data_IF_007331142765
#
_entry.id   IF_007331142765
#
_cell.length_a   1.000
_cell.length_b   1.000
_cell.length_c   1.000
_cell.angle_alpha   90.00
_cell.angle_beta   90.00
_cell.angle_gamma   90.00
#
_symmetry.space_group_name_H-M   'P 1'
#
loop_
_entity.id
_entity.type
_entity.pdbx_description
1 polymer ?
#
# COMPACT_ATOMS: atom_id res chain seq x y z
N UNK A 1 -12.40 5.68 -16.87
CA UNK A 1 -11.00 6.77 -16.32
C UNK A 1 -11.59 8.00 -15.98
N UNK A 2 -10.43 7.97 -14.36
CA UNK A 2 -10.36 9.38 -14.15
C UNK A 2 -10.05 10.01 -14.99
N UNK A 3 -9.96 10.82 -15.73
CA UNK A 3 -9.84 11.89 -16.62
C UNK A 3 -9.20 13.19 -15.76
N UNK A 4 -9.03 12.93 -14.23
CA UNK A 4 -8.79 14.28 -13.76
C UNK A 4 -6.95 14.32 -14.12
N UNK A 5 -6.52 15.93 -14.61
CA UNK A 5 -5.27 16.09 -14.84
C UNK A 5 -4.77 15.83 -13.38
N UNK A 6 -3.39 15.05 -13.62
CA UNK A 6 -2.08 14.69 -12.66
C UNK A 6 -1.63 16.06 -11.93
N UNK A 7 -1.60 15.97 -10.93
CA UNK A 7 -0.80 17.55 -10.35
C UNK A 7 0.53 17.19 -10.89
N UNK A 8 1.00 18.49 -10.66
CA UNK A 8 2.16 18.97 -10.68
C UNK A 8 2.59 18.85 -9.38
N UNK A 9 4.43 18.86 -9.27
CA UNK A 9 5.15 19.13 -7.81
C UNK A 9 4.85 20.70 -7.25
N UNK A 10 4.88 21.57 -7.91
CA UNK A 10 4.34 22.68 -7.65
C UNK A 10 2.62 22.89 -7.72
N UNK A 11 1.78 22.68 -8.13
CA UNK A 11 0.45 22.38 -7.44
C UNK A 11 0.39 21.46 -6.14
N UNK A 12 1.43 20.77 -5.45
CA UNK A 12 1.14 20.06 -4.48
C UNK A 12 1.78 21.05 -3.20
N UNK A 13 2.83 21.80 -3.62
CA UNK A 13 3.96 22.60 -3.04
C UNK A 13 3.08 23.41 -2.56
N UNK A 14 1.62 24.27 -3.52
CA UNK A 14 0.98 25.57 -3.11
C UNK A 14 -0.15 24.92 -2.45
N UNK A 15 -0.57 23.78 -1.82
CA UNK A 15 -1.61 22.98 -1.00
C UNK A 15 -1.07 23.90 0.78
N UNK A 16 -2.40 24.32 1.03
CA UNK A 16 -2.52 24.34 2.81
C UNK A 16 -2.29 22.47 2.86
N UNK A 17 -2.65 22.40 4.31
CA UNK A 17 -2.36 21.51 5.16
C UNK A 17 -3.56 20.57 4.65
N UNK A 18 -4.86 20.67 4.66
CA UNK A 18 -6.15 20.28 4.33
C UNK A 18 -6.59 19.79 3.24
N UNK A 19 -6.19 20.71 2.04
CA UNK A 19 -5.71 20.38 0.63
C UNK A 19 -5.15 19.48 0.33
N UNK A 20 -3.86 19.33 0.62
CA UNK A 20 -2.86 18.68 0.60
C UNK A 20 -3.18 17.29 1.01
N UNK A 21 -3.73 16.83 2.25
CA UNK A 21 -4.32 15.78 3.23
C UNK A 21 -5.40 15.33 2.45
N UNK A 22 -6.07 15.83 1.59
CA UNK A 22 -7.60 15.48 0.58
C UNK A 22 -6.72 14.68 -0.27
N UNK A 23 -5.79 15.69 -1.01
CA UNK A 23 -5.11 14.99 -2.28
C UNK A 23 -4.54 13.92 -2.39
N UNK A 24 -3.64 13.73 -1.18
CA UNK A 24 -2.61 13.00 -1.52
C UNK A 24 -2.73 11.78 0.07
N UNK A 25 -4.14 12.18 1.14
CA UNK A 25 -3.27 11.33 2.37
C UNK A 25 -3.93 10.28 2.31
N UNK A 26 -4.89 9.77 0.98
CA UNK A 26 -5.37 8.40 0.59
C UNK A 26 -4.36 7.06 0.25
N UNK A 27 -3.25 7.78 -0.39
CA UNK A 27 -2.04 6.73 -0.86
C UNK A 27 -1.60 5.80 0.13
N UNK A 28 -1.91 5.86 1.63
CA UNK A 28 -1.78 5.41 2.93
C UNK A 28 -2.99 5.31 3.12
N UNK A 29 -3.99 4.15 2.86
CA UNK A 29 -5.26 3.40 3.31
C UNK A 29 -5.61 4.01 5.08
N UNK A 30 -6.29 4.55 5.04
CA UNK A 30 -6.92 4.71 6.43
C UNK A 30 -5.95 5.75 7.14
N UNK A 31 -4.62 6.43 6.73
CA UNK A 31 -4.03 6.33 7.42
C UNK A 31 -3.12 7.63 6.82
N UNK A 32 -4.44 9.06 7.50
CA UNK A 32 -4.03 10.10 6.55
C UNK A 32 -2.78 11.12 7.92
N UNK A 33 -2.51 10.86 8.98
CA UNK A 33 -1.58 11.02 9.61
C UNK A 33 -0.08 11.22 8.68
N UNK A 34 -0.06 10.36 8.01
CA UNK A 34 1.43 10.17 7.40
C UNK A 34 1.42 11.94 6.61
N UNK A 35 0.23 11.45 5.60
CA UNK A 35 0.12 13.13 4.16
C UNK A 35 0.22 13.93 5.79
N UNK A 36 -0.44 14.83 6.85
CA UNK A 36 -0.61 15.51 7.22
C UNK A 36 1.26 15.86 8.16
N UNK A 37 1.67 14.78 8.38
CA UNK A 37 3.29 15.11 8.99
C UNK A 37 4.61 15.72 7.65
N UNK A 38 4.20 14.99 6.71
CA UNK A 38 4.75 15.44 5.39
C UNK A 38 4.43 16.62 5.13
N UNK A 39 2.85 17.27 5.46
CA UNK A 39 3.08 18.80 4.71
C UNK A 39 3.76 19.94 5.40
N UNK A 40 4.10 18.93 6.64
CA UNK A 40 4.97 20.14 7.00
C UNK A 40 7.26 20.08 6.32
N UNK A 41 7.13 19.36 5.76
CA UNK A 41 8.33 19.04 5.03
C UNK A 41 8.40 20.01 3.90
N UNK A 42 6.89 20.73 3.23
CA UNK A 42 6.78 21.28 2.25
C UNK A 42 7.66 23.06 2.59
N UNK A 43 7.94 23.20 0.74
CA UNK A 43 8.12 22.89 -0.44
C UNK A 43 9.42 21.56 -0.78
N UNK A 44 8.79 20.47 -1.81
CA UNK A 44 9.22 19.34 -2.21
C UNK A 44 9.77 19.98 -3.46
N UNK A 45 11.14 19.36 -3.77
CA UNK A 45 11.84 19.42 -5.09
C UNK A 45 11.20 18.32 -6.47
N UNK A 46 10.78 17.45 -6.09
CA UNK A 46 9.80 15.93 -6.60
C UNK A 46 9.18 15.15 -6.13
N UNK A 47 8.51 14.11 -7.07
CA UNK A 47 7.75 13.14 -6.30
C UNK A 47 8.45 12.39 -5.86
N UNK A 48 9.53 11.95 -5.86
CA UNK A 48 10.48 11.09 -5.33
C UNK A 48 10.99 11.51 -3.86
N UNK A 49 11.23 12.82 -3.36
CA UNK A 49 11.38 13.35 -2.45
C UNK A 49 9.97 13.68 -1.38
N UNK A 50 8.67 13.65 -2.04
CA UNK A 50 7.36 13.16 -1.38
C UNK A 50 7.48 11.86 -0.73
N UNK A 51 7.74 11.18 -1.76
CA UNK A 51 7.15 9.38 -1.09
C UNK A 51 8.48 9.23 -0.11
N UNK A 52 10.04 9.91 -0.22
CA UNK A 52 10.77 9.82 0.98
C UNK A 52 9.96 10.39 2.12
N UNK A 53 9.76 11.62 2.58
CA UNK A 53 8.80 11.94 3.59
C UNK A 53 8.47 11.54 3.54
N UNK A 54 6.68 11.04 3.10
CA UNK A 54 6.17 9.73 3.62
C UNK A 54 6.49 8.80 4.60
N UNK A 55 7.60 8.23 3.50
CA UNK A 55 8.33 7.18 4.27
C UNK A 55 9.10 7.04 5.38
N UNK A 56 9.99 8.22 5.86
CA UNK A 56 10.24 8.76 7.21
C UNK A 56 9.64 8.77 7.67
N UNK A 57 8.67 9.75 8.09
CA UNK A 57 7.21 9.85 8.37
C UNK A 57 7.09 8.15 9.08
N UNK A 58 6.53 7.16 8.20
CA UNK A 58 5.97 5.83 9.05
C UNK A 58 7.51 5.28 9.48
N UNK A 59 8.51 5.44 8.92
CA UNK A 59 9.67 4.74 9.95
C UNK A 59 10.43 5.50 11.38
N UNK A 60 9.84 6.41 11.72
CA UNK A 60 10.42 7.17 13.04
C UNK A 60 8.90 7.18 14.03
N UNK A 61 7.77 6.33 12.88
CA UNK A 61 6.85 6.52 13.90
C UNK A 61 6.73 4.93 15.01
N UNK A 62 6.05 4.83 16.26
CA UNK A 62 6.11 3.87 16.83
C UNK A 62 5.96 2.56 16.28
N UNK A 63 6.05 1.52 17.02
CA UNK A 63 5.75 0.26 15.91
C UNK A 63 4.92 0.03 16.21
N UNK A 64 3.51 -0.05 17.27
CA UNK A 64 2.13 0.27 17.60
C UNK A 64 1.52 0.75 16.48
N UNK A 65 2.38 2.21 16.22
CA UNK A 65 1.19 3.16 14.69
C UNK A 65 1.67 2.08 13.69
N UNK A 66 2.59 1.71 13.53
CA UNK A 66 3.31 1.25 12.15
C UNK A 66 2.37 -0.33 12.07
N UNK A 67 1.92 -0.66 12.83
CA UNK A 67 1.28 -2.14 13.12
C UNK A 67 -0.45 -1.61 12.99
N UNK A 68 -0.73 -0.55 13.54
CA UNK A 68 -1.88 0.16 12.97
C UNK A 68 -2.14 0.43 11.48
N UNK A 69 -1.21 0.74 11.44
CA UNK A 69 -0.82 1.25 9.34
C UNK A 69 -1.06 0.07 8.66
N UNK A 70 -0.20 -1.02 9.06
CA UNK A 70 -0.84 -2.70 7.93
C UNK A 70 -1.75 -2.88 8.52
N UNK A 71 -2.25 -2.97 9.26
CA UNK A 71 -3.69 -3.81 9.54
C UNK A 71 -5.44 -3.03 9.10
N UNK A 72 -4.65 -1.40 8.67
CA UNK A 72 -5.78 -0.55 7.99
C UNK A 72 -5.59 -1.27 6.17
N UNK A 73 -4.33 -1.32 6.20
CA UNK A 73 -4.35 -2.06 4.64
C UNK A 73 -5.26 -2.61 4.22
N UNK A 74 -6.38 -3.03 2.81
CA UNK A 74 -6.51 -3.97 2.52
C UNK A 74 -5.99 -5.38 2.54
N UNK A 75 -6.54 -6.43 2.74
CA UNK A 75 -6.14 -7.94 2.79
C UNK A 75 -6.13 -8.30 1.05
N UNK A 76 -4.87 -8.31 0.83
CA UNK A 76 -5.39 -8.89 -1.18
C UNK A 76 -6.08 -10.12 -1.79
N UNK A 77 -6.26 -11.02 -0.56
CA UNK A 77 -7.05 -12.30 -1.23
C UNK A 77 -8.20 -12.41 -0.44
N UNK A 78 -8.54 -11.71 0.40
CA UNK A 78 -10.36 -12.00 0.81
C UNK A 78 -11.42 -10.73 0.94
N UNK A 79 -10.98 -9.27 0.02
CA UNK A 79 -11.45 -8.36 -0.08
C UNK A 79 -12.17 -7.86 -1.44
N UNK A 80 -13.01 -8.42 -2.02
CA UNK A 80 -14.01 -7.80 -2.57
C UNK A 80 -14.47 -7.04 -2.68
N UNK A 81 -14.50 -5.86 -1.69
CA UNK A 81 -15.23 -4.72 -1.59
C UNK A 81 -14.19 -3.89 -1.12
N UNK A 82 -13.28 -3.42 -1.80
CA UNK A 82 -11.96 -2.61 -1.15
C UNK A 82 -12.49 -1.38 -1.95
N UNK A 83 -11.71 -0.11 -2.02
CA UNK A 83 -11.20 0.78 -2.54
C UNK A 83 -11.56 0.83 -4.25
N UNK A 84 -11.87 1.35 -4.76
CA UNK A 84 -11.54 1.49 -6.79
C UNK A 84 -10.09 0.91 -6.90
N UNK A 85 -9.21 1.82 -6.23
CA UNK A 85 -7.41 1.69 -6.94
C UNK A 85 -7.54 0.24 -6.33
N UNK A 86 -7.50 -0.26 -5.10
CA UNK A 86 -7.31 -1.66 -4.96
C UNK A 86 -7.71 -2.74 -5.83
N UNK A 87 -9.33 -2.88 -5.72
CA UNK A 87 -9.73 -3.52 -6.74
C UNK A 87 -9.33 -3.27 -7.84
N UNK A 88 -8.96 -2.13 -9.09
CA UNK A 88 -8.34 -2.69 -10.18
C UNK A 88 -6.60 -3.27 -10.31
N UNK A 89 -6.00 -2.68 -9.53
CA UNK A 89 -4.66 -3.35 -8.58
C UNK A 89 -4.74 -4.52 -8.75
N UNK A 90 -5.89 -5.60 -7.85
CA UNK A 90 -5.66 -6.84 -7.82
C UNK A 90 -6.33 -7.44 -9.16
N UNK A 91 -7.36 -6.77 -10.36
CA UNK A 91 -7.83 -7.17 -11.17
C UNK A 91 -6.71 -7.02 -12.11
N UNK A 92 -5.83 -6.18 -12.48
CA UNK A 92 -4.98 -6.14 -13.60
C UNK A 92 -3.48 -7.33 -13.49
N UNK A 93 -3.34 -8.18 -12.16
CA UNK A 93 -2.89 -9.31 -12.06
C UNK A 93 -3.71 -10.67 -12.42
N UNK A 94 -4.89 -10.53 -12.66
CA UNK A 94 -5.75 -11.63 -12.85
C UNK A 94 -6.23 -12.74 -11.66
N UNK A 95 -6.30 -12.17 -10.28
CA UNK A 95 -6.80 -12.68 -8.90
C UNK A 95 -8.08 -13.00 -8.86
N UNK A 96 -8.86 -12.01 -9.90
CA UNK A 96 -10.17 -12.48 -10.34
C UNK A 96 -10.76 -13.71 -10.94
N UNK A 97 -9.46 -14.53 -12.19
CA UNK A 97 -9.46 -15.49 -12.55
C UNK A 97 -8.65 -16.82 -12.04
N UNK A 98 -9.21 -17.19 -10.88
CA UNK A 98 -8.59 -18.27 -9.97
C UNK A 98 -9.57 -19.39 -10.50
N UNK A 99 -8.72 -20.11 -10.25
CA UNK A 99 -9.57 -21.88 -9.98
C UNK A 99 -9.74 -22.19 -8.84
N UNK A 100 -10.76 -22.64 -8.90
CA UNK A 100 -11.07 -23.17 -7.07
C UNK A 100 -10.34 -23.81 -6.10
N UNK A 101 -9.50 -24.61 -6.52
CA UNK A 101 -7.83 -25.01 -6.06
C UNK A 101 -7.37 -24.02 -5.73
N UNK A 102 -6.49 -23.24 -6.83
CA UNK A 102 -6.28 -21.58 -6.57
C UNK A 102 -6.81 -20.79 -5.90
N UNK A 103 -8.07 -20.80 -5.30
CA UNK A 103 -8.91 -20.03 -4.48
C UNK A 103 -8.69 -20.46 -3.12
N UNK A 104 -8.99 -22.10 -2.91
CA UNK A 104 -8.89 -22.43 -1.75
C UNK A 104 -7.57 -22.19 -0.87
N UNK A 105 -6.36 -22.74 -1.76
CA UNK A 105 -4.74 -23.05 -1.65
C UNK A 105 -4.71 -21.23 -1.18
N UNK A 106 -5.09 -20.01 -1.77
CA UNK A 106 -4.45 -18.25 -1.72
C UNK A 106 -5.59 -18.25 -0.02
N UNK A 107 -6.90 -18.76 -0.12
CA UNK A 107 -7.60 -18.18 1.20
C UNK A 107 -6.93 -19.20 2.74
N UNK A 108 -6.28 -20.59 2.10
CA UNK A 108 -5.87 -21.28 3.34
C UNK A 108 -4.35 -20.40 3.95
N UNK A 109 -3.50 -19.91 2.70
CA UNK A 109 -2.38 -19.11 2.84
C UNK A 109 -2.77 -17.65 3.70
N UNK A 110 -3.59 -17.12 3.12
CA UNK A 110 -3.84 -16.12 3.62
C UNK A 110 -4.04 -16.13 5.04
N UNK A 111 -5.25 -17.23 5.47
CA UNK A 111 -5.62 -17.74 6.81
C UNK A 111 -4.25 -17.43 7.82
N UNK A 112 -3.33 -18.42 7.46
CA UNK A 112 -2.20 -18.78 8.17
C UNK A 112 -1.23 -17.62 8.47
N UNK A 113 -0.86 -16.46 6.97
CA UNK A 113 -0.39 -15.10 7.55
C UNK A 113 -0.74 -14.20 8.82
N UNK A 114 -1.92 -14.03 8.88
CA UNK A 114 -2.88 -13.33 9.49
C UNK A 114 -2.94 -13.93 10.92
N UNK A 115 -2.95 -15.03 11.11
CA UNK A 115 -3.12 -15.62 12.18
C UNK A 115 -1.36 -15.56 12.85
N UNK A 116 -0.72 -15.78 12.20
CA UNK A 116 0.90 -15.62 12.55
C UNK A 116 0.96 -14.61 12.75
N UNK A 117 0.61 -13.66 11.80
CA UNK A 117 1.27 -12.12 11.97
C UNK A 117 0.91 -11.17 12.68
N UNK A 118 -0.47 -11.19 12.39
CA UNK A 118 -1.67 -9.78 13.27
C UNK A 118 -1.74 -8.88 12.10
N UNK A 119 -1.38 -9.10 10.93
CA UNK A 119 -1.80 -8.07 9.98
C UNK A 119 -2.13 -8.82 8.62
N UNK A 120 -2.57 -8.06 7.54
CA UNK A 120 -3.09 -8.71 6.37
C UNK A 120 -1.67 -8.95 5.17
N UNK A 121 -1.56 -10.38 4.80
CA UNK A 121 -0.45 -10.46 3.44
C UNK A 121 -0.80 -9.24 2.51
N UNK A 122 0.26 -8.01 2.70
CA UNK A 122 0.47 -6.82 1.44
C UNK A 122 1.52 -7.28 0.63
N UNK A 123 1.28 -6.72 -0.50
CA UNK A 123 2.18 -7.05 -1.43
C UNK A 123 1.80 -5.99 -2.55
N UNK A 124 2.80 -5.43 -3.38
CA UNK A 124 3.00 -4.61 -4.56
C UNK A 124 2.61 -5.98 -5.75
N UNK A 125 1.16 -5.57 -5.84
CA UNK A 125 1.06 -6.70 -7.29
C UNK A 125 1.09 -6.41 -9.04
N UNK A 126 1.68 -5.15 -9.03
CA UNK A 126 2.15 -4.29 -10.25
C UNK A 126 3.37 -4.95 -10.96
N UNK A 127 3.07 -5.93 -12.53
CA UNK A 127 3.69 -6.38 -12.77
C UNK A 127 4.15 -8.20 -11.89
N UNK A 128 3.20 -8.51 -11.07
CA UNK A 128 2.70 -9.47 -10.89
C UNK A 128 1.48 -10.47 -11.51
N UNK A 129 1.65 -11.63 -11.31
CA UNK A 129 0.75 -12.56 -11.53
C UNK A 129 -0.08 -13.78 -10.44
N UNK A 130 -0.42 -14.43 -10.99
CA UNK A 130 -0.90 -15.04 -9.46
C UNK A 130 -0.43 -16.28 -8.99
N UNK A 131 0.85 -16.91 -9.63
CA UNK A 131 1.82 -17.56 -9.52
C UNK A 131 2.50 -16.79 -9.14
N UNK A 132 3.46 -15.47 -9.15
CA UNK A 132 4.57 -14.68 -8.21
C UNK A 132 3.40 -15.02 -6.98
N UNK A 133 2.32 -14.13 -6.82
CA UNK A 133 1.75 -13.99 -5.80
C UNK A 133 1.79 -15.19 -4.48
N UNK A 134 0.99 -16.02 -5.12
CA UNK A 134 1.17 -17.76 -4.23
C UNK A 134 2.76 -18.29 -3.22
N UNK A 135 3.37 -17.93 -4.39
CA UNK A 135 4.81 -18.13 -4.54
C UNK A 135 5.35 -17.60 -3.31
N UNK A 136 4.87 -15.83 -3.91
CA UNK A 136 5.68 -14.93 -2.26
C UNK A 136 5.07 -15.42 -1.44
N UNK A 137 3.69 -15.81 -1.19
CA UNK A 137 2.93 -16.00 0.07
C UNK A 137 3.36 -17.29 1.24
N UNK A 138 3.57 -18.37 -0.11
CA UNK A 138 4.21 -19.95 0.64
C UNK A 138 5.95 -18.94 1.34
N UNK A 139 6.17 -18.08 0.94
CA UNK A 139 8.29 -17.83 1.27
C UNK A 139 7.60 -17.65 2.43
N UNK A 140 6.78 -16.28 2.18
CA UNK A 140 6.59 -15.24 3.91
C UNK A 140 6.19 -15.66 4.28
N UNK A 141 5.05 -16.50 4.38
CA UNK A 141 4.53 -17.39 5.47
C UNK A 141 5.36 -17.66 6.88
N UNK A 142 6.93 -18.19 5.65
CA UNK A 142 7.40 -18.78 6.65
C UNK A 142 8.67 -17.89 7.64
N UNK A 143 8.51 -16.89 7.39
CA UNK A 143 9.52 -15.71 7.91
C UNK A 143 9.18 -15.26 9.18
N UNK A 144 10.52 -15.15 10.13
CA UNK A 144 10.31 -14.53 11.32
C UNK A 144 9.41 -13.46 11.19
N UNK A 145 8.69 -13.35 12.46
CA UNK A 145 7.93 -11.83 12.81
C UNK A 145 8.63 -10.52 12.27
N UNK A 146 9.69 -10.40 12.90
CA UNK A 146 10.39 -9.51 12.40
C UNK A 146 10.73 -8.66 10.72
N UNK A 147 11.19 -9.66 10.22
CA UNK A 147 11.70 -9.81 8.97
C UNK A 147 10.26 -9.70 8.14
N UNK A 148 8.89 -10.12 8.63
CA UNK A 148 8.24 -9.90 7.60
C UNK A 148 7.46 -8.63 7.76
N UNK A 149 7.31 -8.00 9.38
CA UNK A 149 7.01 -6.76 9.70
C UNK A 149 7.55 -5.68 8.63
N UNK A 150 8.69 -5.71 8.56
CA UNK A 150 9.80 -4.76 7.74
C UNK A 150 9.47 -5.26 5.67
N UNK A 151 9.08 -6.25 5.44
CA UNK A 151 8.91 -6.55 4.22
C UNK A 151 7.13 -5.81 3.93
N UNK A 152 6.51 -6.22 4.70
CA UNK A 152 5.20 -5.48 4.40
C UNK A 152 5.03 -3.98 4.64
N UNK A 153 5.75 -3.13 5.61
CA UNK A 153 5.91 -1.84 5.53
C UNK A 153 6.66 -1.99 4.03
N UNK A 154 7.62 -2.43 3.57
CA UNK A 154 8.40 -1.80 2.37
C UNK A 154 7.28 -2.36 1.52
N UNK A 155 6.44 -3.21 1.31
CA UNK A 155 5.61 -3.53 0.08
C UNK A 155 4.51 -2.27 0.16
N UNK A 156 3.47 -1.83 1.17
CA UNK A 156 2.94 -0.21 1.38
C UNK A 156 4.23 0.71 0.51
N UNK A 157 5.31 0.67 1.12
CA UNK A 157 5.76 2.13 -0.03
C UNK A 157 6.02 1.50 -1.32
N UNK A 158 6.27 0.59 -1.82
CA UNK A 158 5.94 0.23 -3.17
C UNK A 158 4.74 0.58 -3.51
N UNK A 159 3.73 0.47 -3.08
CA UNK A 159 2.19 0.83 -3.57
C UNK A 159 1.79 1.99 -3.50
N UNK A 160 1.84 3.19 -2.60
CA UNK A 160 2.67 4.45 -2.50
C UNK A 160 3.22 5.29 -3.58
N UNK A 161 4.48 4.59 -3.88
CA UNK A 161 5.31 5.10 -5.05
C UNK A 161 4.29 4.61 -6.04
N UNK A 162 3.66 3.69 -6.46
CA UNK A 162 3.11 3.64 -7.60
C UNK A 162 1.44 4.86 -7.50
N UNK A 163 1.19 4.30 -6.43
CA UNK A 163 -0.42 5.68 -6.29
C UNK A 163 0.14 6.94 -6.60
N UNK A 164 1.37 7.54 -6.18
CA UNK A 164 1.71 8.76 -6.24
C UNK A 164 2.21 8.99 -7.80
N UNK A 165 2.83 8.24 -8.38
CA UNK A 165 3.34 8.33 -9.88
C UNK A 165 2.05 7.97 -10.85
N UNK A 166 0.67 7.71 -10.46
CA UNK A 166 -0.42 7.80 -10.90
C UNK A 166 -0.85 9.39 -10.42
N UNK A 167 -0.93 9.65 -9.63
CA UNK A 167 -1.16 11.18 -8.91
C UNK A 167 -1.21 12.34 -9.74
N UNK A 168 0.38 12.31 -9.43
CA UNK A 168 1.54 13.51 -9.83
C UNK A 168 2.61 12.92 -10.87
N UNK A 169 2.25 14.18 -11.55
CA UNK A 169 3.74 14.10 -13.03
C UNK A 169 5.14 13.98 -12.50
#
# INVERSE_FOLDING_TARGET
MNNQPRLSIEDVNQMNKEEFVSAVGWVFEHSPWVARAAWESLPLNSREELLQRMVTVVKNAEEAVQLALLRAHPDLGTRLIISEVSQKEQAGVGLDRLTMDEHKEFMSLNQRYVEQFGFPFIMAVKGQNKGTILAAMKVRVANAYEQEFLTALNEVYKIVGFRLTDLIE
#
